data_IF_493987835001
#
_entry.id   IF_493987835001
#
_cell.length_a   1.000
_cell.length_b   1.000
_cell.length_c   1.000
_cell.angle_alpha   90.00
_cell.angle_beta   90.00
_cell.angle_gamma   90.00
#
_symmetry.space_group_name_H-M   'P 1'
#
loop_
_entity.id
_entity.type
_entity.pdbx_description
1 polymer ?
#
# COMPACT_ATOMS: atom_id res chain seq x y z
N UNK A 1 -19.35 -7.48 -19.66
CA UNK A 1 -20.21 -6.84 -19.16
C UNK A 1 -19.59 -5.55 -18.69
N UNK A 2 -19.53 -4.20 -18.82
CA UNK A 2 -18.86 -3.28 -18.17
C UNK A 2 -19.69 -3.20 -17.11
N UNK A 3 -19.20 -3.16 -16.00
CA UNK A 3 -19.88 -2.81 -14.74
C UNK A 3 -20.49 -1.21 -15.15
N UNK A 4 -21.58 -0.78 -14.80
CA UNK A 4 -21.73 0.60 -15.09
C UNK A 4 -21.29 1.56 -13.71
N UNK A 5 -21.29 0.44 -12.43
CA UNK A 5 -20.60 1.40 -11.32
C UNK A 5 -18.79 2.23 -12.15
N UNK A 6 -18.07 1.66 -12.58
CA UNK A 6 -17.04 1.92 -12.88
C UNK A 6 -17.04 3.55 -13.51
N UNK A 7 -17.62 3.38 -14.52
CA UNK A 7 -17.97 4.63 -15.57
C UNK A 7 -18.23 5.59 -15.15
N UNK A 8 -19.62 5.21 -13.94
CA UNK A 8 -20.04 6.66 -12.84
C UNK A 8 -19.44 7.18 -12.02
N UNK A 9 -18.39 6.00 -11.89
CA UNK A 9 -17.16 6.46 -10.20
C UNK A 9 -16.50 7.85 -11.34
N UNK A 10 -16.07 7.39 -12.94
CA UNK A 10 -15.31 8.26 -13.38
C UNK A 10 -15.92 10.08 -13.64
N UNK A 11 -17.15 10.10 -13.14
CA UNK A 11 -17.76 10.57 -13.61
C UNK A 11 -18.41 11.72 -12.52
N UNK A 12 -17.79 11.55 -11.26
CA UNK A 12 -17.97 12.14 -10.05
C UNK A 12 -17.12 12.48 -9.95
N UNK A 13 -16.28 13.98 -9.57
CA UNK A 13 -15.43 14.65 -9.67
C UNK A 13 -14.68 14.01 -7.95
N UNK A 14 -15.58 14.08 -7.08
CA UNK A 14 -15.72 13.75 -5.84
C UNK A 14 -14.44 12.19 -5.46
N UNK A 15 -13.79 11.53 -6.43
CA UNK A 15 -12.82 11.01 -6.74
C UNK A 15 -11.53 11.02 -7.20
N UNK A 16 -11.21 12.47 -7.08
CA UNK A 16 -9.96 12.89 -7.46
C UNK A 16 -9.11 12.98 -5.69
N UNK A 17 -10.21 12.29 -4.63
CA UNK A 17 -9.01 12.56 -3.25
C UNK A 17 -8.49 11.49 -3.29
N UNK A 18 -8.07 10.22 -4.34
CA UNK A 18 -7.64 8.91 -4.17
C UNK A 18 -6.23 9.00 -4.36
N UNK A 19 -5.54 10.06 -4.91
CA UNK A 19 -3.57 9.84 -4.94
C UNK A 19 -3.76 11.40 -5.46
N UNK A 20 -2.90 12.11 -4.29
CA UNK A 20 -2.55 13.18 -4.82
C UNK A 20 -0.98 13.32 -5.22
N UNK A 21 -0.76 12.61 -6.34
CA UNK A 21 0.63 12.60 -6.56
C UNK A 21 0.80 14.04 -7.92
N UNK A 22 1.14 14.94 -6.67
CA UNK A 22 1.31 16.18 -6.75
C UNK A 22 2.73 15.95 -6.70
N UNK A 23 3.36 17.49 -7.84
CA UNK A 23 5.31 17.70 -7.86
C UNK A 23 5.87 16.84 -6.62
N UNK A 24 5.23 17.30 -5.54
CA UNK A 24 5.84 16.80 -4.23
C UNK A 24 6.10 15.80 -3.90
N UNK A 25 5.29 14.59 -4.53
CA UNK A 25 5.65 13.51 -3.91
C UNK A 25 6.14 12.45 -5.18
N UNK A 26 6.27 13.04 -6.19
CA UNK A 26 6.91 12.75 -7.39
C UNK A 26 8.27 13.02 -7.20
N UNK A 27 8.72 14.22 -6.43
CA UNK A 27 9.99 14.53 -6.25
C UNK A 27 10.58 13.94 -4.91
N UNK A 28 9.82 13.27 -4.17
CA UNK A 28 10.65 12.64 -2.68
C UNK A 28 10.80 11.37 -3.17
N UNK A 29 10.23 10.66 -4.22
CA UNK A 29 10.73 9.15 -5.06
C UNK A 29 11.75 9.45 -6.00
N UNK A 30 11.99 10.54 -6.29
CA UNK A 30 13.38 10.72 -7.42
C UNK A 30 14.61 11.84 -6.37
N UNK A 31 14.47 11.88 -5.70
CA UNK A 31 16.11 11.83 -4.72
C UNK A 31 17.24 11.27 -5.19
N UNK A 32 18.11 11.70 -5.51
CA UNK A 32 19.37 10.96 -5.25
C UNK A 32 19.67 10.05 -4.27
N UNK A 33 19.26 10.42 -3.20
CA UNK A 33 19.47 9.48 -2.02
C UNK A 33 18.51 7.47 -2.07
N UNK A 34 17.35 7.90 -2.60
CA UNK A 34 16.12 7.21 -2.75
C UNK A 34 16.74 6.17 -4.04
N UNK A 35 17.11 7.22 -5.29
CA UNK A 35 17.58 5.78 -6.22
C UNK A 35 18.84 5.28 -6.09
N UNK A 36 20.00 6.08 -5.10
CA UNK A 36 20.49 5.12 -4.98
C UNK A 36 20.49 3.94 -4.15
N UNK A 37 19.50 4.21 -3.10
CA UNK A 37 19.29 3.04 -2.13
C UNK A 37 18.75 1.79 -2.79
N UNK A 38 17.49 2.10 -3.66
CA UNK A 38 16.93 1.33 -4.75
C UNK A 38 17.71 0.35 -5.54
N UNK A 39 18.59 1.33 -6.25
CA UNK A 39 19.65 0.56 -6.84
C UNK A 39 20.95 -0.17 -6.09
N UNK A 40 20.98 0.11 -5.15
CA UNK A 40 22.25 -0.56 -4.60
C UNK A 40 21.66 -1.99 -3.59
N UNK A 41 20.02 -1.79 -3.25
CA UNK A 41 19.05 -3.04 -3.14
C UNK A 41 18.74 -4.28 -3.89
N UNK A 42 18.97 -3.15 -5.15
CA UNK A 42 18.54 -4.03 -6.43
C UNK A 42 19.97 -4.75 -6.99
N UNK A 43 20.80 -4.47 -6.83
CA UNK A 43 22.52 -4.90 -7.27
C UNK A 43 22.50 -6.58 -6.11
N UNK A 44 21.99 -5.87 -4.91
CA UNK A 44 22.09 -7.02 -4.41
C UNK A 44 21.38 -8.08 -4.10
N UNK A 45 20.07 -8.04 -4.66
CA UNK A 45 19.03 -9.01 -4.46
C UNK A 45 18.95 -9.12 -6.21
N UNK A 46 18.77 -8.66 -6.88
CA UNK A 46 18.83 -8.92 -8.42
C UNK A 46 20.12 -10.15 -9.54
N UNK A 47 20.03 -11.12 -9.30
CA UNK A 47 21.08 -11.91 -9.88
C UNK A 47 20.30 -12.80 -11.10
N UNK A 48 20.28 -12.22 -12.60
CA UNK A 48 19.66 -13.07 -13.42
C UNK A 48 20.60 -14.17 -13.98
N UNK A 49 22.19 -14.00 -13.94
CA UNK A 49 22.92 -15.21 -14.76
C UNK A 49 22.46 -16.52 -14.53
N UNK A 50 22.02 -17.24 -13.04
CA UNK A 50 21.60 -18.31 -13.88
C UNK A 50 20.07 -18.32 -14.92
N UNK A 51 19.00 -17.80 -15.03
CA UNK A 51 18.25 -17.82 -15.45
C UNK A 51 18.42 -17.73 -16.76
N UNK A 52 19.57 -16.64 -17.21
CA UNK A 52 20.01 -16.10 -18.79
C UNK A 52 20.83 -17.73 -19.34
N UNK A 53 21.36 -18.10 -18.93
CA UNK A 53 21.76 -19.35 -18.83
C UNK A 53 21.11 -20.40 -18.99
N UNK A 54 19.97 -21.00 -18.29
CA UNK A 54 19.06 -21.34 -18.61
C UNK A 54 18.12 -21.21 -20.18
N UNK A 55 17.91 -19.94 -20.36
CA UNK A 55 17.41 -19.42 -21.48
C UNK A 55 17.77 -19.20 -22.50
N UNK A 56 19.31 -19.09 -22.99
CA UNK A 56 19.94 -18.73 -24.19
C UNK A 56 21.32 -20.15 -23.80
N UNK A 57 21.45 -20.57 -24.74
CA UNK A 57 22.77 -21.53 -25.72
C UNK A 57 24.21 -19.84 -25.59
N UNK A 58 23.96 -18.85 -25.78
CA UNK A 58 24.52 -17.73 -26.11
C UNK A 58 25.21 -16.84 -25.47
N UNK A 59 25.92 -17.09 -23.95
CA UNK A 59 26.07 -16.07 -23.03
C UNK A 59 26.82 -14.70 -24.07
N UNK A 60 27.41 -14.57 -25.17
CA UNK A 60 27.84 -13.35 -25.72
C UNK A 60 26.81 -12.76 -26.49
N UNK A 61 25.63 -13.46 -27.00
CA UNK A 61 24.29 -12.81 -27.38
C UNK A 61 23.37 -12.26 -26.07
N UNK A 62 23.43 -12.67 -24.90
CA UNK A 62 23.14 -12.41 -23.47
C UNK A 62 23.46 -10.76 -23.27
N UNK A 63 24.71 -10.71 -23.31
CA UNK A 63 26.07 -9.74 -23.20
C UNK A 63 25.63 -8.44 -24.01
N UNK A 64 25.07 -8.82 -24.83
CA UNK A 64 25.21 -8.08 -26.30
C UNK A 64 23.59 -7.00 -26.71
N UNK A 65 22.82 -8.24 -26.50
CA UNK A 65 21.73 -8.17 -27.03
C UNK A 65 20.44 -8.32 -25.99
N UNK A 66 20.43 -8.62 -24.74
CA UNK A 66 19.70 -9.19 -23.82
C UNK A 66 19.44 -8.18 -22.65
N UNK A 67 18.93 -7.09 -22.15
CA UNK A 67 19.03 -5.93 -21.03
C UNK A 67 18.18 -7.43 -20.09
N UNK A 68 19.41 -8.31 -19.51
CA UNK A 68 19.08 -9.65 -18.53
C UNK A 68 18.37 -9.29 -17.39
N UNK A 69 18.65 -8.21 -16.38
CA UNK A 69 17.77 -7.25 -15.33
C UNK A 69 15.89 -7.41 -15.96
N UNK A 70 15.99 -6.79 -16.96
CA UNK A 70 14.78 -6.23 -17.18
C UNK A 70 14.04 -7.52 -17.70
N UNK A 71 14.74 -8.88 -18.19
CA UNK A 71 13.71 -9.60 -18.91
C UNK A 71 13.83 -10.56 -17.45
N UNK A 72 14.79 -10.77 -16.81
CA UNK A 72 14.26 -11.67 -15.13
C UNK A 72 13.29 -10.69 -14.91
N UNK A 73 13.16 -9.33 -14.43
CA UNK A 73 12.22 -8.96 -13.64
C UNK A 73 10.26 -9.22 -14.19
N UNK A 74 10.60 -8.93 -15.97
CA UNK A 74 9.04 -9.39 -16.81
C UNK A 74 8.82 -10.86 -16.77
N UNK A 75 9.92 -11.58 -16.56
CA UNK A 75 9.32 -13.30 -16.80
C UNK A 75 8.92 -13.47 -15.36
N UNK A 76 9.11 -13.08 -14.47
CA UNK A 76 8.52 -12.89 -13.29
C UNK A 76 7.45 -12.07 -12.49
N UNK A 77 6.91 -11.16 -13.19
CA UNK A 77 5.89 -10.81 -13.27
C UNK A 77 4.84 -11.18 -14.29
N UNK A 78 5.47 -11.74 -15.81
CA UNK A 78 4.47 -12.91 -16.33
C UNK A 78 4.37 -14.01 -15.29
N UNK A 79 5.43 -14.74 -14.69
CA UNK A 79 5.10 -16.09 -13.65
C UNK A 79 3.65 -15.59 -12.35
N UNK A 80 3.77 -14.60 -11.93
CA UNK A 80 2.97 -13.72 -10.89
C UNK A 80 1.40 -13.74 -11.70
N UNK A 81 1.40 -13.45 -13.44
CA UNK A 81 0.05 -13.12 -13.58
C UNK A 81 -0.47 -14.51 -14.20
N UNK A 82 0.16 -15.24 -14.66
CA UNK A 82 -0.43 -16.41 -15.24
C UNK A 82 -2.01 -17.07 -14.34
N UNK A 83 -1.65 -17.60 -12.83
CA UNK A 83 -2.96 -18.07 -12.00
C UNK A 83 -3.96 -17.30 -12.78
N UNK A 84 -4.24 -16.23 -13.14
CA UNK A 84 -5.26 -15.58 -13.75
C UNK A 84 -5.73 -15.64 -15.11
N UNK A 85 -4.96 -16.91 -15.95
CA UNK A 85 -4.95 -17.28 -16.83
C UNK A 85 -5.77 -19.20 -17.14
N UNK A 86 -6.53 -19.26 -17.66
CA UNK A 86 -6.98 -20.42 -17.92
C UNK A 86 -5.78 -21.06 -18.98
N UNK A 87 -4.90 -21.71 -18.54
CA UNK A 87 -3.45 -22.41 -18.94
C UNK A 87 -3.08 -23.57 -17.74
N UNK A 88 -2.45 -24.27 -18.82
CA UNK A 88 -1.93 -25.38 -17.97
C UNK A 88 -0.34 -24.89 -17.75
N UNK A 89 0.39 -23.49 -18.36
CA UNK A 89 1.70 -23.09 -18.30
C UNK A 89 2.22 -22.68 -17.04
N UNK A 90 2.92 -22.76 -16.45
CA UNK A 90 3.57 -22.80 -15.04
C UNK A 90 4.72 -22.01 -15.53
N UNK A 91 5.04 -20.86 -15.09
CA UNK A 91 6.27 -19.91 -15.30
C UNK A 91 7.83 -19.84 -13.98
N UNK A 92 6.65 -20.43 -13.08
CA UNK A 92 7.53 -20.35 -11.27
C UNK A 92 8.88 -21.16 -11.61
N UNK A 93 8.15 -22.45 -12.40
CA UNK A 93 9.37 -23.52 -12.86
C UNK A 93 11.08 -22.52 -13.16
N UNK A 94 10.90 -22.08 -13.74
CA UNK A 94 12.30 -20.90 -14.16
C UNK A 94 13.12 -20.51 -13.12
N UNK A 95 12.36 -20.04 -12.54
CA UNK A 95 12.66 -19.54 -10.88
C UNK A 95 13.37 -20.64 -9.74
N UNK A 96 14.12 -20.29 -9.21
CA UNK A 96 14.64 -20.81 -7.78
C UNK A 96 13.45 -20.77 -6.77
N UNK A 97 13.65 -20.79 -5.66
CA UNK A 97 12.69 -20.09 -4.59
C UNK A 97 13.88 -19.01 -3.53
N UNK A 98 14.50 -18.89 -3.83
CA UNK A 98 15.10 -18.35 -3.13
C UNK A 98 15.74 -17.05 -4.56
N UNK A 99 15.46 -16.99 -5.97
CA UNK A 99 15.27 -15.96 -6.78
C UNK A 99 13.47 -15.72 -6.40
N UNK A 100 12.68 -16.25 -6.41
CA UNK A 100 11.10 -16.01 -6.35
C UNK A 100 11.22 -14.77 -4.87
N UNK A 101 11.81 -15.20 -3.95
CA UNK A 101 12.36 -14.63 -2.69
C UNK A 101 12.47 -13.33 -2.99
N UNK A 102 13.57 -13.22 -3.44
CA UNK A 102 14.70 -11.78 -4.14
C UNK A 102 13.36 -10.74 -4.77
N UNK A 103 12.62 -11.57 -6.05
CA UNK A 103 12.04 -10.34 -7.12
C UNK A 103 10.69 -10.21 -5.95
N UNK A 104 10.53 -10.71 -4.99
CA UNK A 104 9.69 -10.29 -3.74
C UNK A 104 10.25 -9.24 -3.21
N UNK A 105 11.44 -9.35 -2.84
CA UNK A 105 12.01 -8.73 -1.61
C UNK A 105 11.69 -7.07 -2.21
N UNK A 106 12.71 -7.25 -3.79
CA UNK A 106 12.61 -5.78 -4.44
C UNK A 106 11.39 -4.70 -4.51
N UNK A 107 10.36 -6.00 -4.72
CA UNK A 107 8.96 -5.08 -4.31
C UNK A 107 8.50 -5.02 -3.43
N UNK A 108 8.15 -5.62 -2.17
CA UNK A 108 8.15 -5.07 -0.99
C UNK A 108 9.14 -3.53 -0.58
N UNK A 109 10.16 -3.98 -0.87
CA UNK A 109 11.06 -2.35 -1.06
C UNK A 109 10.66 -1.06 -1.63
N UNK A 110 9.87 -1.15 -2.66
CA UNK A 110 9.41 -0.10 -4.13
C UNK A 110 8.41 0.33 -3.43
N UNK A 111 7.29 -0.78 -3.11
CA UNK A 111 6.28 -0.47 -2.13
C UNK A 111 6.24 0.81 -0.76
N UNK A 112 7.42 -0.07 -0.03
CA UNK A 112 7.73 0.41 1.46
C UNK A 112 8.32 2.12 0.87
N UNK A 113 9.24 2.40 -0.16
CA UNK A 113 10.00 3.52 -0.53
C UNK A 113 8.73 4.63 -1.15
N UNK A 114 7.89 4.11 -2.11
CA UNK A 114 7.24 4.78 -3.16
C UNK A 114 5.58 5.25 -2.34
N UNK A 115 5.47 4.54 -1.38
CA UNK A 115 3.76 4.47 -0.60
C UNK A 115 3.79 4.42 0.84
N UNK A 116 4.61 3.61 1.12
CA UNK A 116 5.25 3.58 2.35
C UNK A 116 5.46 4.41 3.48
N UNK A 117 5.85 4.18 4.69
CA UNK A 117 6.49 5.44 5.56
C UNK A 117 8.04 5.24 5.76
N UNK A 118 8.51 5.21 4.73
CA UNK A 118 10.18 4.85 4.82
C UNK A 118 10.79 6.42 4.70
N UNK A 119 11.66 6.26 5.52
CA UNK A 119 12.59 7.04 5.91
C UNK A 119 13.20 7.59 4.91
N UNK A 120 13.84 7.43 4.07
CA UNK A 120 14.39 7.41 2.51
C UNK A 120 13.71 8.68 1.89
N UNK A 121 11.87 8.32 1.98
CA UNK A 121 11.14 9.56 1.63
C UNK A 121 10.20 10.28 2.72
N UNK A 122 11.25 10.75 4.03
CA UNK A 122 11.01 11.34 5.26
C UNK A 122 9.69 11.12 6.04
N UNK A 123 9.00 9.81 5.75
CA UNK A 123 8.08 9.15 6.24
C UNK A 123 6.94 9.93 5.59
N UNK A 124 6.78 10.87 4.24
CA UNK A 124 6.13 11.42 3.54
C UNK A 124 5.41 10.69 2.93
N UNK A 125 5.21 9.70 1.75
CA UNK A 125 4.46 9.11 1.13
C UNK A 125 2.74 8.61 1.81
N UNK A 126 3.23 7.85 2.75
CA UNK A 126 1.32 7.83 3.51
C UNK A 126 0.33 8.86 3.06
N UNK A 127 1.00 10.51 3.25
CA UNK A 127 0.28 11.63 2.75
C UNK A 127 -0.52 11.85 1.51
N UNK A 128 0.08 10.90 0.95
CA UNK A 128 -0.71 10.75 -1.15
C UNK A 128 -1.80 11.13 -0.46
N UNK A 129 -2.62 10.02 0.31
CA UNK A 129 -4.60 9.98 1.51
C UNK A 129 -4.70 11.08 1.98
N UNK A 130 -3.69 11.97 2.25
CA UNK A 130 -4.42 13.06 3.66
C UNK A 130 -5.87 14.01 2.52
N UNK A 131 -6.00 13.84 1.40
CA UNK A 131 -7.47 14.37 1.27
C UNK A 131 -8.62 13.32 1.59
N UNK A 132 -8.24 11.76 1.40
CA UNK A 132 -8.85 10.95 1.29
C UNK A 132 -9.22 10.51 2.76
N UNK A 133 -8.23 10.83 3.96
CA UNK A 133 -8.37 10.51 5.18
C UNK A 133 -9.45 11.75 5.50
N UNK A 134 -9.16 12.67 4.95
CA UNK A 134 -9.53 14.10 5.55
C UNK A 134 -11.28 13.97 5.26
N UNK A 135 -11.52 13.09 3.53
CA UNK A 135 -12.95 13.27 3.26
C UNK A 135 -13.75 11.94 4.01
N UNK A 136 -13.09 10.76 4.85
CA UNK A 136 -13.58 10.06 5.71
C UNK A 136 -14.20 10.55 7.12
N UNK A 137 -13.29 11.40 7.62
CA UNK A 137 -13.77 12.07 8.81
C UNK A 137 -15.02 12.87 8.70
N UNK A 138 -15.05 13.93 7.06
CA UNK A 138 -15.68 14.64 7.06
C UNK A 138 -17.12 13.73 6.98
N UNK A 139 -16.80 12.88 6.12
CA UNK A 139 -18.45 11.41 5.88
C UNK A 139 -18.68 11.07 7.46
N UNK A 140 -17.41 10.83 8.07
CA UNK A 140 -18.13 10.16 9.25
C UNK A 140 -18.74 11.44 10.46
N UNK A 141 -18.52 11.94 10.47
CA UNK A 141 -19.28 13.47 11.03
C UNK A 141 -20.55 13.57 10.58
N UNK A 142 -20.56 14.16 9.41
CA UNK A 142 -21.95 14.42 8.65
C UNK A 142 -22.98 12.79 9.07
N UNK A 143 -22.19 11.77 8.95
CA UNK A 143 -23.45 10.71 8.84
C UNK A 143 -23.41 9.98 10.76
N UNK A 144 -22.44 10.84 11.87
CA UNK A 144 -23.15 10.92 12.90
C UNK A 144 -24.11 11.90 13.15
N UNK A 145 -23.75 13.20 12.66
CA UNK A 145 -25.26 13.85 13.03
C UNK A 145 -26.62 13.74 12.68
N UNK A 146 -26.16 13.14 11.88
CA UNK A 146 -27.61 12.86 10.76
C UNK A 146 -28.47 11.72 11.51
N UNK A 147 -27.45 11.03 12.47
CA UNK A 147 -28.41 10.18 13.46
C UNK A 147 -28.98 8.78 13.05
N UNK A 148 -28.25 8.83 11.49
CA UNK A 148 -28.31 7.57 10.28
C UNK A 148 -27.86 6.34 10.42
N UNK A 149 -28.36 5.39 10.37
CA UNK A 149 -27.67 3.83 9.82
C UNK A 149 -27.25 4.25 8.24
N UNK A 150 -25.84 4.20 7.87
CA UNK A 150 -25.57 4.40 6.93
C UNK A 150 -24.38 3.59 6.54
N UNK A 151 -24.29 3.20 5.45
CA UNK A 151 -22.69 2.66 4.62
C UNK A 151 -22.82 3.32 3.47
N UNK A 152 -20.51 3.70 3.44
CA UNK A 152 -20.26 4.61 3.16
C UNK A 152 -19.38 3.51 2.18
N UNK A 153 -19.42 2.94 1.30
CA UNK A 153 -18.37 2.37 0.04
C UNK A 153 -17.67 3.53 -0.36
N UNK A 154 -15.95 3.15 -0.74
CA UNK A 154 -15.47 3.45 -1.37
C UNK A 154 -13.92 2.59 -2.13
N UNK A 155 -14.03 2.93 -3.48
CA UNK A 155 -13.21 1.72 -4.16
C UNK A 155 -12.52 2.19 -4.79
N UNK A 156 -11.50 1.81 -5.02
CA UNK A 156 -9.77 2.40 -5.66
C UNK A 156 -8.85 0.87 -5.64
N UNK A 157 -7.50 1.22 -5.82
CA UNK A 157 -6.61 0.75 -6.14
C UNK A 157 -5.38 0.15 -4.71
N UNK A 158 -4.86 -0.34 -4.64
CA UNK A 158 -4.09 -1.13 -3.75
C UNK A 158 -2.91 -0.02 -3.26
N UNK A 159 -2.50 1.07 -4.33
CA UNK A 159 -2.26 2.07 -4.87
C UNK A 159 -2.68 2.90 -3.13
N UNK A 160 -3.91 2.91 -2.90
CA UNK A 160 -4.63 4.01 -2.35
C UNK A 160 -4.79 2.86 -0.73
N UNK A 161 -5.03 1.90 -0.83
CA UNK A 161 -5.12 1.34 0.31
C UNK A 161 -4.20 1.56 1.11
N UNK A 162 -3.05 0.78 0.91
CA UNK A 162 -1.03 0.96 1.12
C UNK A 162 -1.10 2.57 1.93
N UNK A 163 -0.97 3.60 1.33
CA UNK A 163 -0.90 4.72 1.93
C UNK A 163 -2.20 5.03 2.87
N UNK A 164 -3.12 5.00 2.75
CA UNK A 164 -3.71 4.67 3.81
C UNK A 164 -3.52 3.97 5.08
N UNK A 165 -3.58 3.16 4.92
CA UNK A 165 -3.16 1.97 6.38
C UNK A 165 -2.25 2.33 7.27
N UNK A 166 -0.80 3.23 6.23
CA UNK A 166 0.73 3.66 6.43
C UNK A 166 -0.12 4.83 7.02
N UNK A 167 -1.03 6.07 6.59
CA UNK A 167 -1.27 6.87 7.37
C UNK A 167 -1.99 7.05 8.50
N UNK A 168 -3.12 6.02 8.51
CA UNK A 168 -3.64 5.72 9.64
C UNK A 168 -2.46 4.72 10.75
N UNK A 169 -1.88 4.59 10.50
CA UNK A 169 -0.91 4.07 11.61
C UNK A 169 -1.16 2.30 12.06
N UNK A 170 -2.30 1.89 10.81
CA UNK A 170 -2.76 0.42 11.70
C UNK A 170 -1.75 -0.59 11.64
N UNK A 171 -1.36 -0.93 12.81
CA UNK A 171 -0.43 -2.10 13.45
C UNK A 171 0.83 -1.75 13.10
N UNK A 172 1.66 -2.52 12.28
CA UNK A 172 2.91 -2.50 12.11
C UNK A 172 3.18 -1.70 10.58
N UNK A 173 1.81 -1.53 9.95
CA UNK A 173 1.85 -0.34 8.64
C UNK A 173 2.24 0.66 8.70
N UNK A 174 2.87 1.54 9.90
CA UNK A 174 4.11 2.61 10.09
C UNK A 174 4.87 2.44 10.30
N UNK A 175 5.16 1.13 10.21
CA UNK A 175 6.92 0.51 10.79
C UNK A 175 7.99 1.64 10.21
N UNK A 176 9.04 1.78 10.68
CA UNK A 176 10.14 2.66 10.09
C UNK A 176 11.33 2.10 9.91
N UNK A 177 12.14 1.56 8.78
CA UNK A 177 13.67 1.50 8.92
C UNK A 177 14.13 1.89 7.84
N UNK A 178 15.62 2.15 7.98
CA UNK A 178 16.45 2.51 6.51
C UNK A 178 17.02 1.43 5.84
N UNK A 179 17.29 0.07 7.34
CA UNK A 179 17.76 -1.07 6.56
C UNK A 179 16.95 -2.09 6.17
N UNK A 180 16.68 -2.03 4.50
CA UNK A 180 15.87 -2.61 3.64
C UNK A 180 16.03 -4.60 3.98
N UNK A 181 17.08 -4.82 4.41
CA UNK A 181 17.22 -6.11 4.38
C UNK A 181 16.27 -6.72 5.53
N UNK A 182 16.13 -6.03 6.41
CA UNK A 182 15.22 -6.12 7.61
C UNK A 182 14.20 -6.12 7.95
N UNK A 183 13.40 -5.20 6.28
CA UNK A 183 12.30 -4.49 6.45
C UNK A 183 11.18 -6.09 6.54
N UNK A 184 11.72 -7.10 5.63
CA UNK A 184 10.60 -8.38 5.59
C UNK A 184 9.92 -8.74 6.56
N UNK A 185 11.05 -8.48 8.10
CA UNK A 185 11.00 -9.30 8.79
C UNK A 185 9.58 -9.00 9.92
N UNK A 186 9.54 -7.42 9.62
CA UNK A 186 8.01 -6.77 9.75
C UNK A 186 6.91 -6.30 9.21
N UNK A 187 7.55 -5.44 8.56
CA UNK A 187 6.58 -4.76 7.10
C UNK A 187 6.69 -5.63 5.98
N UNK A 188 5.30 -6.58 5.20
CA UNK A 188 5.36 -7.34 4.65
C UNK A 188 4.34 -6.31 2.98
N UNK A 189 4.38 -6.13 2.03
CA UNK A 189 3.54 -5.68 1.65
C UNK A 189 1.70 -6.43 0.96
N UNK A 190 2.13 -7.44 1.06
CA UNK A 190 1.39 -8.97 1.04
C UNK A 190 0.00 -8.82 1.89
N UNK A 191 0.63 -8.54 3.30
CA UNK A 191 -0.33 -8.80 4.71
C UNK A 191 -0.96 -7.50 4.26
N UNK A 192 -0.72 -6.22 4.01
CA UNK A 192 -1.58 -5.05 4.09
C UNK A 192 -2.37 -4.75 2.82
N UNK A 193 -1.89 -5.25 1.61
CA UNK A 193 -2.58 -5.22 0.54
C UNK A 193 -3.07 -6.33 -0.30
N UNK A 194 -3.35 -7.87 0.11
CA UNK A 194 -4.02 -8.94 -0.85
C UNK A 194 -5.04 -8.50 -1.76
N UNK A 195 -5.26 -9.32 -2.99
CA UNK A 195 -6.43 -9.49 -3.03
C UNK A 195 -7.28 -8.66 -2.46
N UNK A 196 -8.69 -8.10 -3.10
CA UNK A 196 -9.91 -7.35 -2.47
C UNK A 196 -9.65 -7.12 -0.65
N UNK A 197 -8.12 -6.49 -0.63
CA UNK A 197 -8.06 -5.62 0.33
C UNK A 197 -8.62 -4.82 0.85
N UNK A 198 -8.90 -3.93 1.87
CA UNK A 198 -10.14 -3.28 2.28
C UNK A 198 -10.17 -2.64 3.71
N UNK A 199 -10.07 -1.32 3.94
CA UNK A 199 -10.26 -0.83 5.79
C UNK A 199 -11.58 -0.75 5.60
N UNK A 200 -11.87 -0.81 6.86
CA UNK A 200 -13.27 -0.30 7.65
C UNK A 200 -13.17 0.29 8.69
N UNK A 201 -14.37 1.31 8.66
CA UNK A 201 -14.09 2.14 10.05
C UNK A 201 -15.91 1.51 10.33
N UNK A 202 -16.02 0.93 11.68
CA UNK A 202 -17.41 0.66 12.07
C UNK A 202 -17.83 1.32 13.47
N UNK A 203 -18.30 2.22 13.67
CA UNK A 203 -19.34 3.22 13.98
C UNK A 203 -20.59 2.06 14.97
N UNK A 204 -20.10 2.68 16.51
CA UNK A 204 -21.29 2.15 17.24
C UNK A 204 -21.88 3.27 18.28
N UNK A 205 -23.08 3.30 18.17
CA UNK A 205 -23.61 3.80 18.76
C UNK A 205 -24.77 3.36 20.03
N UNK A 206 -24.55 3.55 21.22
CA UNK A 206 -25.67 3.89 21.96
C UNK A 206 -26.72 4.19 21.86
N UNK A 207 -28.01 3.67 22.43
CA UNK A 207 -29.08 4.35 22.36
C UNK A 207 -29.04 4.89 23.89
N UNK A 208 -29.68 6.74 23.39
CA UNK A 208 -29.48 7.59 24.95
C UNK A 208 -27.81 8.09 24.83
N UNK A 209 -27.15 7.67 24.60
CA UNK A 209 -25.79 8.39 24.36
C UNK A 209 -25.41 8.85 23.08
N UNK A 210 -24.59 10.02 23.27
CA UNK A 210 -23.93 10.73 22.11
C UNK A 210 -22.05 10.23 21.95
N UNK A 211 -21.77 9.56 22.56
CA UNK A 211 -20.60 8.87 22.73
C UNK A 211 -20.63 8.40 21.82
N UNK A 212 -19.83 7.65 20.58
CA UNK A 212 -19.77 6.98 19.30
C UNK A 212 -18.51 6.22 19.71
N UNK A 213 -18.67 5.16 19.54
CA UNK A 213 -16.93 3.87 19.78
C UNK A 213 -17.06 3.59 17.86
N UNK A 214 -15.62 3.60 17.47
CA UNK A 214 -15.14 3.14 16.64
C UNK A 214 -14.17 1.95 16.54
N UNK A 215 -14.11 1.10 15.89
CA UNK A 215 -13.37 -0.12 15.57
C UNK A 215 -12.57 0.15 14.17
N UNK A 216 -11.34 -0.22 14.22
CA UNK A 216 -11.10 -0.19 12.02
C UNK A 216 -10.76 -1.66 11.98
N UNK A 217 -10.93 -1.84 11.38
CA UNK A 217 -10.39 -3.03 10.87
C UNK A 217 -9.75 -3.20 9.01
N UNK A 218 -8.31 -3.75 9.00
CA UNK A 218 -7.90 -3.76 7.95
C UNK A 218 -7.60 -5.57 7.42
N UNK A 219 -8.23 -5.66 6.04
CA UNK A 219 -8.61 -7.25 5.76
C UNK A 219 -9.54 -8.07 6.77
N UNK A 220 -10.26 -7.17 7.03
CA UNK A 220 -11.22 -8.09 8.07
C UNK A 220 -10.53 -8.37 9.59
N UNK A 221 -9.27 -8.02 10.31
CA UNK A 221 -8.52 -7.78 11.34
C UNK A 221 -8.64 -6.79 11.60
N UNK A 222 -9.14 -6.89 13.15
CA UNK A 222 -9.48 -5.30 14.27
C UNK A 222 -7.25 -5.14 14.13
N UNK A 223 -7.61 -3.66 14.05
CA UNK A 223 -6.42 -2.82 14.18
C UNK A 223 -6.49 -2.10 14.93
N UNK A 224 -5.22 -2.33 16.03
CA UNK A 224 -4.58 -0.95 17.02
C UNK A 224 -4.39 0.48 16.25
N UNK A 225 -5.17 1.14 16.81
CA UNK A 225 -5.03 2.54 16.43
C UNK A 225 -4.04 3.64 17.11
N UNK A 226 -3.33 4.34 16.88
CA UNK A 226 -2.11 5.13 17.48
C UNK A 226 -2.88 6.01 18.64
N UNK A 227 -3.87 5.67 19.10
CA UNK A 227 -4.91 6.27 20.30
C UNK A 227 -5.17 5.36 20.97
N UNK A 228 -5.00 6.40 22.47
CA UNK A 228 -4.82 5.20 24.20
C UNK A 228 -6.25 5.20 23.86
N UNK A 229 -6.46 3.52 24.41
CA UNK A 229 -8.21 3.17 24.56
C UNK A 229 -8.18 2.50 25.57
N UNK A 230 -9.21 2.66 26.75
CA UNK A 230 -9.20 1.53 27.99
C UNK A 230 -10.51 0.47 27.19
N UNK A 231 -10.74 0.58 26.02
CA UNK A 231 -12.15 -0.28 25.01
C UNK A 231 -11.16 -0.98 24.70
N UNK A 232 -10.29 -1.16 24.00
CA UNK A 232 -9.53 -1.72 22.79
C UNK A 232 -10.19 -2.94 22.58
N UNK A 233 -10.62 -3.47 21.53
CA UNK A 233 -10.23 -2.91 20.01
C UNK A 233 -11.29 -1.32 19.72
N UNK A 234 -11.95 -1.09 20.27
CA UNK A 234 -12.80 0.22 20.80
C UNK A 234 -12.27 1.44 21.10
N UNK A 235 -12.51 2.24 20.64
CA UNK A 235 -12.02 4.02 20.68
C UNK A 235 -13.86 4.96 20.48
N UNK A 236 -12.72 5.83 21.48
CA UNK A 236 -14.13 7.05 21.61
C UNK A 236 -13.52 7.65 19.70
N UNK A 237 -14.41 7.81 19.45
CA UNK A 237 -14.45 8.43 17.99
C UNK A 237 -13.80 9.85 17.79
N UNK A 238 -14.54 10.73 18.71
CA UNK A 238 -13.81 12.20 19.04
C UNK A 238 -11.84 12.35 19.60
N UNK A 239 -11.34 11.14 20.03
CA UNK A 239 -10.00 11.44 20.23
C UNK A 239 -9.58 10.54 19.18
N UNK A 240 -9.83 9.59 18.18
CA UNK A 240 -9.55 9.35 16.64
C UNK A 240 -9.61 10.16 15.91
N UNK A 241 -10.53 11.10 15.54
CA UNK A 241 -10.96 12.31 14.70
C UNK A 241 -9.94 13.19 15.70
N UNK A 242 -9.56 13.71 16.43
CA UNK A 242 -9.12 14.21 16.73
C UNK A 242 -7.60 14.02 16.35
N UNK A 243 -7.04 12.66 16.74
CA UNK A 243 -5.72 12.67 16.44
C UNK A 243 -5.25 12.44 15.12
N UNK A 244 -6.39 12.22 14.11
CA UNK A 244 -6.05 12.35 12.63
C UNK A 244 -6.26 13.62 12.48
N UNK A 245 -7.23 14.37 12.75
CA UNK A 245 -7.08 15.74 12.12
C UNK A 245 -5.90 16.81 12.41
N UNK A 246 -5.31 16.56 13.78
CA UNK A 246 -3.88 17.60 14.11
C UNK A 246 -2.86 17.13 13.20
N UNK A 247 -2.98 15.58 13.07
CA UNK A 247 -1.63 14.76 12.31
C UNK A 247 -2.01 15.73 10.35
N UNK A 248 -3.34 15.87 9.96
CA UNK A 248 -3.36 16.60 8.93
C UNK A 248 -3.02 17.97 9.01
N UNK A 249 -3.10 18.47 10.23
CA UNK A 249 -2.96 19.62 10.05
C UNK A 249 -1.53 20.22 10.47
N UNK A 250 -0.75 18.83 11.15
CA UNK A 250 0.66 18.99 11.26
C UNK A 250 1.70 18.89 9.69
N UNK A 251 0.96 17.93 9.05
CA UNK A 251 1.94 18.03 7.44
C UNK A 251 1.31 19.16 6.26
N UNK A 252 0.41 19.95 6.91
CA UNK A 252 -0.03 20.87 5.77
C UNK A 252 1.15 22.44 6.05
N UNK A 253 1.16 22.32 7.41
CA UNK A 253 2.18 23.82 7.42
C UNK A 253 3.83 23.44 7.13
#
# INVERSE_FOLDING_TARGET
>A
VRSSAASDVYKRQDMYYMNNEDDYFRKQRKTDEVLAAKQAFRKEHLHPERLMKSLFNSQDYVKWKVDADKLMSYLFELAVIMQNHDTDIELYSLFTKEECYDMWLLNNANWYIDYGPSPLTKGKMPYLEANLLENILNTADTCIVKKENNVTLRFGHESCVLPLACLLELGDCAYQTTDLNSLAEVWRNYKIFPMACNIQFVFYRKKGSDDILVKVLLNEQEMKLPVESTLAPYYHWKDVETYYRNKLAAFRK
#
